data_IF_626110582463
#
_entry.id   IF_626110582463
#
_cell.length_a   1.000
_cell.length_b   1.000
_cell.length_c   1.000
_cell.angle_alpha   90.00
_cell.angle_beta   90.00
_cell.angle_gamma   90.00
#
_symmetry.space_group_name_H-M   'P 1'
#
loop_
_entity.id
_entity.type
_entity.pdbx_description
1 polymer ?
#
# COMPACT_ATOMS: atom_id res chain seq x y z
N UNK A 1 30.07 -14.32 17.67
CA UNK A 1 29.00 -14.84 17.22
C UNK A 1 28.36 -13.49 16.37
N UNK A 2 28.10 -13.77 15.20
CA UNK A 2 27.11 -12.60 14.26
C UNK A 2 25.26 -12.95 14.71
N UNK A 3 25.84 -11.60 15.96
CA UNK A 3 24.30 -11.30 15.57
C UNK A 3 23.09 -11.16 14.80
N UNK A 4 22.60 -12.56 14.36
CA UNK A 4 21.78 -11.84 13.15
C UNK A 4 20.43 -11.42 13.67
N UNK A 5 19.96 -10.08 12.60
CA UNK A 5 18.79 -9.28 13.13
C UNK A 5 17.69 -9.83 12.27
N UNK A 6 16.70 -10.19 12.83
CA UNK A 6 15.23 -10.40 12.19
C UNK A 6 15.04 -9.24 11.54
N UNK A 7 14.38 -9.89 10.11
CA UNK A 7 13.83 -9.05 9.46
C UNK A 7 12.59 -9.22 9.18
N UNK A 8 11.43 -7.96 9.45
CA UNK A 8 10.29 -7.87 9.63
C UNK A 8 9.54 -6.78 7.97
N UNK A 9 8.90 -7.83 7.48
CA UNK A 9 9.02 -7.12 6.41
C UNK A 9 7.30 -6.94 6.36
N UNK A 10 6.90 -5.50 5.65
CA UNK A 10 5.64 -5.23 5.63
C UNK A 10 5.10 -5.03 4.31
N UNK A 11 4.41 -5.75 3.74
CA UNK A 11 4.15 -5.79 2.11
C UNK A 11 2.60 -5.90 1.88
N UNK A 12 2.41 -4.95 1.00
CA UNK A 12 1.07 -4.90 0.55
C UNK A 12 0.93 -6.06 -1.33
N UNK A 13 -0.14 -5.99 -1.81
CA UNK A 13 -0.47 -6.74 -2.57
C UNK A 13 0.47 -5.71 -4.17
N UNK A 14 0.35 -7.11 -5.22
CA UNK A 14 1.27 -7.09 -6.14
C UNK A 14 0.20 -5.86 -7.27
N UNK A 15 -1.38 -5.28 -6.97
CA UNK A 15 -1.09 -4.14 -7.71
C UNK A 15 -0.23 -2.97 -7.25
N UNK A 16 -0.05 -3.64 -5.91
CA UNK A 16 0.95 -2.08 -5.17
C UNK A 16 0.47 -0.54 -6.03
N UNK A 17 -0.95 -0.13 -5.43
CA UNK A 17 -1.77 0.57 -5.68
C UNK A 17 -1.64 1.85 -4.48
N UNK A 18 -1.65 2.94 -4.52
CA UNK A 18 -1.49 4.07 -3.67
C UNK A 18 -2.01 3.17 -2.00
N UNK A 19 -2.99 2.62 -1.81
CA UNK A 19 -3.42 1.91 -0.51
C UNK A 19 -2.64 0.65 -0.10
N UNK A 20 -1.79 -0.08 -0.84
CA UNK A 20 -1.58 -1.00 -0.52
C UNK A 20 0.33 -0.66 -0.20
N UNK A 21 0.79 0.82 -0.82
CA UNK A 21 1.59 1.51 -0.75
C UNK A 21 1.63 2.00 1.17
N UNK A 22 0.92 2.83 0.88
CA UNK A 22 0.46 3.33 2.03
C UNK A 22 0.75 3.06 3.85
N UNK A 23 -0.06 1.92 3.39
CA UNK A 23 -0.65 0.86 4.25
C UNK A 23 0.92 0.47 4.78
N UNK A 24 1.61 -0.13 3.82
CA UNK A 24 2.83 -0.85 4.18
C UNK A 24 3.87 0.57 4.81
N UNK A 25 4.18 1.48 4.11
CA UNK A 25 5.25 2.23 4.58
C UNK A 25 4.49 2.83 5.99
N UNK A 26 3.47 3.15 6.19
CA UNK A 26 2.85 3.56 7.43
C UNK A 26 3.05 2.52 8.38
N UNK A 27 2.68 1.42 8.52
CA UNK A 27 2.94 0.23 9.39
C UNK A 27 3.96 -0.16 10.06
N UNK A 28 5.26 -0.29 9.13
CA UNK A 28 6.51 -0.37 9.02
C UNK A 28 7.10 0.57 9.76
N UNK A 29 7.00 1.65 9.27
CA UNK A 29 7.36 2.58 10.10
C UNK A 29 7.09 3.16 11.75
N UNK A 30 5.65 2.88 11.79
CA UNK A 30 5.12 2.57 12.63
C UNK A 30 5.37 1.48 13.85
N UNK A 31 5.96 0.45 13.22
CA UNK A 31 6.37 -0.65 14.01
C UNK A 31 8.21 -0.39 14.58
N UNK A 32 8.61 -0.04 13.59
CA UNK A 32 10.15 0.41 13.99
C UNK A 32 10.29 1.45 15.01
N UNK A 33 9.21 2.04 15.27
CA UNK A 33 9.25 3.36 16.75
C UNK A 33 9.14 2.47 17.62
N UNK A 34 8.12 1.38 17.71
CA UNK A 34 7.78 1.12 18.99
C UNK A 34 8.14 -0.28 19.56
N UNK A 35 8.53 -1.40 18.54
CA UNK A 35 8.77 -2.17 18.97
C UNK A 35 10.09 -1.68 20.15
N UNK A 36 10.34 -3.02 20.76
CA UNK A 36 11.12 -2.92 22.23
C UNK A 36 12.52 -3.53 21.16
N UNK A 37 14.16 -3.11 22.34
CA UNK A 37 15.16 -3.81 22.20
C UNK A 37 15.42 -5.49 22.34
N UNK A 38 16.05 -5.89 21.74
CA UNK A 38 16.79 -5.63 20.32
C UNK A 38 15.29 -5.68 19.38
N UNK A 39 15.79 -4.19 18.34
CA UNK A 39 14.75 -3.80 17.72
C UNK A 39 15.09 -5.20 16.08
N UNK A 40 14.04 -5.57 15.76
CA UNK A 40 13.76 -5.51 14.50
C UNK A 40 14.50 -5.53 13.25
N UNK A 41 14.60 -5.13 12.32
CA UNK A 41 14.55 -4.24 10.78
C UNK A 41 13.22 -4.51 10.18
N UNK A 42 12.32 -3.26 10.53
CA UNK A 42 11.31 -2.97 9.80
C UNK A 42 11.22 -2.37 8.38
N UNK A 43 10.74 -3.26 7.58
CA UNK A 43 11.00 -3.04 5.65
C UNK A 43 9.56 -2.69 4.83
N UNK A 44 9.30 -2.01 4.56
CA UNK A 44 8.65 -1.93 4.06
C UNK A 44 8.63 -2.19 2.57
N UNK A 45 7.87 -3.04 1.92
CA UNK A 45 8.40 -3.74 0.20
C UNK A 45 7.11 -3.27 -0.33
N UNK A 46 7.30 -2.47 -1.34
CA UNK A 46 6.64 -2.47 -2.30
C UNK A 46 6.32 -3.70 -3.70
N UNK A 47 5.45 -4.44 -3.38
CA UNK A 47 5.44 -5.44 -4.39
C UNK A 47 5.27 -5.85 -5.62
N UNK A 48 5.93 -4.93 -6.53
CA UNK A 48 6.30 -4.98 -8.06
C UNK A 48 7.85 -4.91 -8.08
N UNK A 49 8.20 -5.06 -9.18
CA UNK A 49 9.59 -4.48 -9.87
C UNK A 49 9.78 -3.37 -9.44
N UNK A 50 10.86 -2.99 -9.18
CA UNK A 50 11.34 -1.19 -9.43
C UNK A 50 10.76 -0.65 -10.58
N UNK A 51 11.38 -1.41 -12.07
CA UNK A 51 10.82 -0.38 -13.44
C UNK A 51 9.46 -0.29 -13.21
N UNK A 52 8.35 -0.89 -12.19
CA UNK A 52 7.00 -0.41 -12.63
C UNK A 52 6.40 0.60 -11.95
N UNK A 53 7.46 1.02 -10.41
CA UNK A 53 6.97 2.05 -9.80
C UNK A 53 6.55 3.39 -10.55
N UNK A 54 7.52 3.94 -11.49
CA UNK A 54 6.69 4.75 -12.62
C UNK A 54 5.43 4.83 -12.73
N UNK A 55 4.79 3.33 -12.99
CA UNK A 55 3.16 3.08 -13.53
C UNK A 55 1.95 3.46 -12.13
N UNK A 56 2.57 3.65 -10.85
CA UNK A 56 1.92 4.10 -9.69
C UNK A 56 1.96 5.66 -9.79
N UNK A 57 1.22 6.75 -10.80
CA UNK A 57 1.53 7.43 -10.67
C UNK A 57 0.98 8.82 -9.28
N UNK A 58 -0.51 8.67 -9.24
CA UNK A 58 -1.21 8.77 -7.90
C UNK A 58 -0.29 8.53 -6.53
N UNK A 59 0.84 7.00 -6.18
CA UNK A 59 1.73 6.85 -5.72
C UNK A 59 3.15 8.08 -5.89
N UNK A 60 3.65 7.80 -6.81
CA UNK A 60 5.00 8.57 -7.15
C UNK A 60 4.44 10.27 -6.66
N UNK A 61 3.42 10.76 -7.29
CA UNK A 61 2.73 11.83 -7.11
C UNK A 61 2.94 12.15 -5.24
N UNK A 62 2.34 11.08 -4.98
CA UNK A 62 1.96 11.60 -3.17
C UNK A 62 3.19 11.42 -2.27
N UNK A 63 4.06 10.87 -3.05
CA UNK A 63 5.64 10.27 -2.38
C UNK A 63 6.71 11.52 -2.42
N UNK A 64 6.99 11.92 -3.39
CA UNK A 64 7.20 13.15 -3.80
C UNK A 64 6.57 14.15 -3.66
N UNK A 65 5.50 14.72 -3.17
CA UNK A 65 5.10 15.74 -2.48
C UNK A 65 5.30 15.94 -0.99
N UNK A 66 5.37 14.70 -0.38
CA UNK A 66 5.90 14.41 0.92
C UNK A 66 7.04 14.36 1.29
N UNK A 67 8.05 14.52 0.04
CA UNK A 67 9.60 14.55 0.11
C UNK A 67 10.09 13.42 0.79
N UNK A 68 9.37 12.18 0.10
CA UNK A 68 10.40 10.73 -0.23
C UNK A 68 10.94 10.05 -1.31
N UNK A 69 11.95 10.13 -1.30
CA UNK A 69 12.16 9.88 -2.22
C UNK A 69 12.34 8.31 -2.86
N UNK A 70 11.94 8.17 -4.15
CA UNK A 70 11.99 6.59 -4.96
C UNK A 70 13.23 6.14 -4.14
N UNK A 71 14.45 6.64 -4.30
CA UNK A 71 15.62 5.99 -4.06
C UNK A 71 15.93 5.10 -2.44
N UNK A 72 14.65 5.58 -1.77
CA UNK A 72 14.64 5.37 -0.55
C UNK A 72 13.61 4.25 -0.29
N UNK A 73 12.82 3.85 -0.94
CA UNK A 73 12.14 2.54 -1.15
C UNK A 73 12.95 1.48 -1.75
N UNK A 74 12.10 0.14 -1.00
CA UNK A 74 12.61 -0.76 -1.40
C UNK A 74 11.58 -1.97 -2.12
N UNK A 75 11.80 -2.52 -3.44
CA UNK A 75 11.00 -2.97 -4.37
C UNK A 75 11.44 -4.82 -3.83
N UNK A 76 10.06 -5.19 -4.91
CA UNK A 76 9.91 -7.19 -4.75
C UNK A 76 11.49 -7.80 -4.99
N UNK A 77 11.58 -7.13 -6.29
CA UNK A 77 13.16 -7.35 -7.03
C UNK A 77 14.23 -6.88 -6.29
N UNK A 78 14.30 -6.35 -5.17
CA UNK A 78 15.54 -6.09 -4.37
C UNK A 78 16.16 -6.67 -3.01
N UNK A 79 15.01 -7.40 -2.38
CA UNK A 79 14.86 -8.24 -1.45
C UNK A 79 14.98 -9.83 -1.61
N UNK A 80 15.50 -10.53 -1.24
CA UNK A 80 15.81 -11.52 -1.27
C UNK A 80 14.86 -12.69 -0.06
N UNK A 81 13.57 -12.38 -0.44
CA UNK A 81 12.35 -12.76 0.95
C UNK A 81 12.90 -14.49 1.37
N UNK A 82 12.82 -15.12 -0.15
CA UNK A 82 13.25 -16.17 0.04
C UNK A 82 14.41 -17.36 0.77
N UNK A 83 15.86 -16.21 0.86
CA UNK A 83 16.60 -16.28 1.37
C UNK A 83 15.98 -16.06 2.82
N UNK A 84 15.49 -14.94 3.38
CA UNK A 84 15.76 -14.69 4.50
C UNK A 84 14.90 -15.49 5.26
N UNK A 85 13.62 -16.03 4.72
CA UNK A 85 12.74 -17.27 4.97
C UNK A 85 13.67 -18.68 5.19
N UNK A 86 13.96 -19.00 4.42
CA UNK A 86 15.64 -20.25 4.69
C UNK A 86 16.03 -20.17 5.85
N UNK A 87 16.68 -18.79 5.71
CA UNK A 87 17.71 -18.63 7.00
C UNK A 87 16.87 -18.37 8.41
N UNK A 88 15.69 -18.65 8.75
CA UNK A 88 14.50 -18.27 9.74
C UNK A 88 15.24 -17.07 10.22
N UNK A 89 15.19 -16.00 9.13
CA UNK A 89 14.90 -14.87 9.73
C UNK A 89 13.99 -13.48 9.22
N UNK A 90 13.08 -14.21 8.74
CA UNK A 90 11.81 -13.63 8.00
C UNK A 90 10.89 -13.44 9.18
N UNK A 91 10.11 -12.48 9.15
CA UNK A 91 8.54 -12.15 9.40
C UNK A 91 7.82 -11.25 8.72
N UNK A 92 6.68 -11.75 8.60
CA UNK A 92 5.91 -11.30 7.05
C UNK A 92 4.43 -10.72 7.88
N UNK A 93 4.26 -9.11 7.67
CA UNK A 93 2.70 -8.67 7.79
C UNK A 93 2.20 -8.32 6.17
N UNK A 94 1.20 -9.05 6.00
CA UNK A 94 0.65 -8.52 4.88
C UNK A 94 -0.97 -7.28 5.43
N UNK A 95 -0.20 -6.17 4.48
CA UNK A 95 -1.61 -5.33 4.12
C UNK A 95 -2.11 -5.55 2.53
N UNK A 96 -3.49 -4.59 2.93
CA UNK A 96 -4.31 -4.59 1.73
C UNK A 96 -4.77 -5.80 1.05
N UNK A 97 -4.11 -7.05 1.63
CA UNK A 97 -4.17 -8.66 1.32
C UNK A 97 -3.99 -9.45 1.84
N UNK A 98 -4.82 -10.51 1.81
CA UNK A 98 -4.81 -11.95 3.14
C UNK A 98 -3.91 -13.01 2.13
N UNK A 99 -4.25 -13.12 1.19
CA UNK A 99 -3.13 -14.41 0.39
C UNK A 99 -2.30 -13.94 -0.57
N UNK A 100 -0.91 -14.48 -0.11
CA UNK A 100 0.22 -14.83 -0.88
C UNK A 100 0.09 -15.17 -2.54
N UNK A 101 0.37 -14.65 -3.47
CA UNK A 101 0.33 -15.46 -4.83
C UNK A 101 1.14 -16.55 -5.01
N UNK A 102 0.87 -17.24 -5.64
CA UNK A 102 1.65 -19.00 -6.00
C UNK A 102 2.92 -18.75 -5.90
N UNK A 103 3.36 -18.01 -6.27
CA UNK A 103 4.83 -17.85 -6.36
C UNK A 103 5.70 -17.68 -5.15
N UNK A 104 5.03 -17.08 -4.00
CA UNK A 104 4.97 -17.09 -2.67
C UNK A 104 4.68 -17.85 -1.56
N UNK A 105 4.24 -19.21 -1.69
CA UNK A 105 3.23 -20.22 -1.09
C UNK A 105 4.45 -20.17 -0.02
N UNK A 106 5.51 -20.58 0.05
CA UNK A 106 6.53 -20.51 0.65
C UNK A 106 6.66 -20.00 1.62
N UNK A 107 6.63 -18.49 1.42
CA UNK A 107 6.50 -17.29 2.60
C UNK A 107 5.05 -17.41 3.53
N UNK A 108 4.57 -18.29 3.37
CA UNK A 108 3.22 -17.97 4.50
C UNK A 108 3.41 -18.61 5.85
N UNK A 109 4.55 -19.45 6.48
CA UNK A 109 4.38 -19.77 7.18
C UNK A 109 5.23 -18.51 8.33
N UNK A 110 5.70 -17.50 7.72
CA UNK A 110 6.72 -16.25 7.98
C UNK A 110 5.33 -15.19 8.10
N UNK A 111 4.23 -15.56 7.51
CA UNK A 111 2.93 -14.26 8.19
C UNK A 111 2.35 -14.86 9.60
N UNK A 112 2.74 -13.02 10.01
CA UNK A 112 2.57 -13.22 11.57
C UNK A 112 1.12 -11.79 11.63
N UNK A 113 0.79 -11.00 10.88
CA UNK A 113 -0.11 -10.02 10.79
C UNK A 113 -0.78 -9.66 9.38
N UNK A 114 -2.18 -9.39 9.04
CA UNK A 114 -2.45 -9.49 8.41
C UNK A 114 -3.43 -8.21 8.67
N UNK A 115 -3.39 -7.07 7.83
CA UNK A 115 -4.96 -6.40 7.73
C UNK A 115 -5.00 -6.43 6.54
N UNK A 116 -6.53 -6.16 6.18
CA UNK A 116 -7.13 -6.34 4.90
C UNK A 116 -8.78 -6.08 4.97
N UNK A 117 -8.94 -5.31 3.81
CA UNK A 117 -10.74 -4.89 3.59
C UNK A 117 -11.43 -5.91 2.71
N UNK A 118 -10.87 -6.62 1.97
CA UNK A 118 -11.25 -7.53 1.20
C UNK A 118 -11.94 -8.40 1.61
N UNK A 119 -13.22 -9.32 0.74
CA UNK A 119 -13.52 -10.65 1.89
C UNK A 119 -12.51 -11.90 2.10
N UNK A 120 -13.08 -12.29 3.13
CA UNK A 120 -11.75 -13.16 3.67
C UNK A 120 -12.02 -14.53 2.78
N UNK A 121 -11.08 -14.67 2.29
CA UNK A 121 -10.91 -16.36 1.33
C UNK A 121 -10.38 -17.46 2.14
N UNK A 122 -9.92 -17.11 3.46
CA UNK A 122 -9.35 -18.14 4.30
C UNK A 122 -9.40 -18.11 5.24
N UNK A 123 -9.43 -18.87 6.53
CA UNK A 123 -9.37 -18.45 7.94
C UNK A 123 -7.47 -18.42 7.41
N UNK A 124 -7.06 -18.19 8.58
CA UNK A 124 -5.36 -18.45 9.29
C UNK A 124 -5.34 -18.47 10.83
N UNK A 125 -4.86 -19.46 11.38
CA UNK A 125 -4.67 -20.01 12.52
C UNK A 125 -3.59 -19.53 13.02
N UNK A 126 -3.58 -19.63 14.53
CA UNK A 126 -2.24 -19.08 15.27
C UNK A 126 -0.97 -19.62 14.49
N UNK A 127 0.16 -18.56 14.82
CA UNK A 127 0.16 -16.93 15.54
C UNK A 127 -0.28 -16.28 14.59
N UNK A 128 -0.49 -16.17 13.62
CA UNK A 128 -0.98 -15.46 12.79
C UNK A 128 -2.15 -14.20 13.33
N UNK A 129 -1.76 -12.88 13.90
CA UNK A 129 -3.09 -12.05 13.71
C UNK A 129 -3.83 -11.52 12.56
N UNK A 130 -5.09 -11.86 11.94
CA UNK A 130 -5.75 -11.22 11.04
C UNK A 130 -6.92 -10.72 11.87
N UNK A 131 -7.04 -9.42 10.73
CA UNK A 131 -8.04 -8.12 10.72
C UNK A 131 -8.62 -8.37 9.26
N UNK A 132 -9.49 -8.53 9.33
CA UNK A 132 -10.18 -7.95 7.65
C UNK A 132 -11.23 -7.56 8.05
N UNK A 133 -11.43 -6.34 7.66
CA UNK A 133 -12.82 -5.64 8.09
C UNK A 133 -13.09 -4.86 6.65
N UNK A 134 -14.88 -4.41 6.23
CA UNK A 134 -14.99 -3.93 5.41
C UNK A 134 -14.97 -2.63 5.12
N UNK A 135 -13.74 -1.94 5.18
CA UNK A 135 -13.58 -0.58 5.51
C UNK A 135 -13.56 0.12 3.97
N UNK A 136 -13.46 0.97 3.71
CA UNK A 136 -13.18 1.67 2.56
C UNK A 136 -11.91 1.64 2.05
N UNK A 137 -10.51 1.89 2.55
CA UNK A 137 -9.58 1.51 2.53
C UNK A 137 -8.97 0.79 3.76
N UNK A 138 -7.84 -0.35 3.26
CA UNK A 138 -6.55 -0.60 4.54
C UNK A 138 -6.16 0.28 5.10
N UNK A 139 -5.54 1.41 4.62
CA UNK A 139 -5.08 2.61 5.30
C UNK A 139 -5.79 3.14 6.27
N UNK A 140 -7.18 2.86 6.24
CA UNK A 140 -8.67 3.07 7.85
C UNK A 140 -8.18 2.27 8.92
N UNK A 141 -7.44 0.44 8.53
CA UNK A 141 -7.05 0.03 9.42
C UNK A 141 -5.91 -0.03 9.75
N UNK A 142 -4.82 0.56 9.10
CA UNK A 142 -3.44 0.68 9.26
C UNK A 142 -3.58 1.55 9.86
N UNK A 143 -4.27 3.11 10.16
CA UNK A 143 -4.74 4.17 11.42
C UNK A 143 -5.40 3.81 12.29
N UNK A 144 -6.00 2.78 12.49
CA UNK A 144 -6.37 2.30 13.40
C UNK A 144 -5.40 2.09 14.32
N UNK A 145 -4.44 0.55 13.24
CA UNK A 145 -3.61 0.11 14.42
C UNK A 145 -2.31 1.29 14.60
N UNK A 146 -2.43 1.97 14.18
CA UNK A 146 -1.11 3.20 14.75
C UNK A 146 -1.95 3.94 16.08
N UNK A 147 -3.23 3.71 16.14
CA UNK A 147 -3.48 5.15 17.13
C UNK A 147 -3.95 4.26 18.25
N UNK A 148 -4.08 2.71 18.27
CA UNK A 148 -3.62 1.88 19.43
C UNK A 148 -2.57 1.27 20.16
N UNK A 149 -1.59 2.18 19.50
CA UNK A 149 -0.05 2.41 19.94
C UNK A 149 0.48 3.67 20.66
N UNK A 150 1.62 3.66 21.08
CA UNK A 150 2.11 5.11 21.70
C UNK A 150 1.53 5.93 21.49
N UNK A 151 1.50 7.28 22.02
CA UNK A 151 1.14 8.65 21.22
C UNK A 151 2.04 9.15 21.55
N UNK A 152 2.48 9.89 20.15
CA UNK A 152 3.43 10.88 19.54
C UNK A 152 4.20 9.83 18.52
N UNK A 153 4.08 8.64 18.35
CA UNK A 153 4.17 7.98 16.88
C UNK A 153 3.94 8.15 15.34
N UNK A 154 2.45 8.49 15.29
CA UNK A 154 2.39 8.96 14.55
C UNK A 154 2.49 10.35 14.08
N UNK A 155 3.10 11.09 13.37
CA UNK A 155 3.71 12.26 12.89
C UNK A 155 3.03 12.80 11.20
N UNK A 156 3.21 13.89 11.13
CA UNK A 156 2.97 14.56 10.19
C UNK A 156 2.80 14.03 8.82
N UNK A 157 4.48 13.57 8.23
CA UNK A 157 4.33 12.98 6.95
C UNK A 157 3.47 11.94 6.68
N UNK A 158 3.23 10.69 8.09
CA UNK A 158 2.41 9.48 7.88
C UNK A 158 0.91 9.63 7.92
N UNK A 159 0.68 10.63 8.84
CA UNK A 159 -0.91 11.24 8.55
C UNK A 159 -1.16 11.94 7.26
N UNK A 160 -0.02 12.83 6.44
CA UNK A 160 -0.69 13.15 5.11
C UNK A 160 -0.88 11.95 4.33
N UNK A 161 -0.17 10.81 4.28
CA UNK A 161 0.14 9.42 3.52
C UNK A 161 -1.30 9.11 3.71
N UNK A 162 -1.66 8.66 5.19
CA UNK A 162 -2.82 7.96 5.47
C UNK A 162 -4.21 8.83 4.97
N UNK A 163 -4.28 9.89 5.40
CA UNK A 163 -5.53 11.40 4.74
C UNK A 163 -5.50 11.05 3.42
N UNK A 164 -4.64 11.10 2.99
CA UNK A 164 -4.81 11.28 0.79
C UNK A 164 -5.40 9.50 0.67
N UNK A 165 -4.94 8.54 1.10
CA UNK A 165 -5.08 7.36 0.49
C UNK A 165 -6.50 7.09 0.98
N UNK A 166 -6.96 6.95 1.80
CA UNK A 166 -8.53 7.16 2.36
C UNK A 166 -9.18 8.14 1.75
N UNK A 167 -8.86 9.13 1.31
CA UNK A 167 -9.81 10.30 0.41
C UNK A 167 -9.69 9.98 -0.92
N UNK A 168 -8.62 8.92 -0.83
CA UNK A 168 -8.52 8.85 -3.09
C UNK A 168 -9.41 7.38 -2.77
N UNK A 169 -9.45 6.39 -1.87
CA UNK A 169 -10.14 5.31 -2.17
C UNK A 169 -11.50 5.09 -1.41
N UNK A 170 -12.47 5.99 -0.68
CA UNK A 170 -13.03 6.51 0.01
C UNK A 170 -14.12 7.35 -0.92
N UNK A 171 -13.16 7.93 -2.34
CA UNK A 171 -14.12 9.13 -3.33
C UNK A 171 -14.25 9.98 -2.59
N UNK A 172 -13.28 11.02 -1.77
CA UNK A 172 -13.69 11.85 -1.17
C UNK A 172 -14.72 11.69 0.14
N UNK A 173 -14.31 10.24 0.94
CA UNK A 173 -15.93 10.35 1.89
C UNK A 173 -17.58 10.06 1.05
N UNK A 174 -17.31 10.19 0.20
CA UNK A 174 -18.69 10.69 -0.52
C UNK A 174 -19.77 9.36 -0.33
N UNK A 175 -20.89 9.62 0.52
CA UNK A 175 -21.66 8.64 0.80
C UNK A 175 -21.79 7.77 -0.73
N UNK A 176 -22.12 8.85 -1.60
CA UNK A 176 -22.99 8.02 -3.02
C UNK A 176 -21.98 6.66 -3.30
N UNK A 177 -21.03 6.33 -3.15
CA UNK A 177 -19.83 5.66 -3.51
C UNK A 177 -20.21 4.67 -2.98
N UNK A 178 -20.88 4.42 -2.15
CA UNK A 178 -21.29 2.95 -1.71
C UNK A 178 -20.55 2.39 -0.86
N UNK A 179 -18.78 2.78 -1.24
CA UNK A 179 -17.90 2.50 -0.04
C UNK A 179 -16.91 2.81 1.27
N UNK A 180 -18.01 3.82 1.76
CA UNK A 180 -17.52 4.53 2.85
C UNK A 180 -18.10 4.19 3.91
N UNK A 181 -17.31 4.15 5.07
CA UNK A 181 -17.79 3.54 6.29
C UNK A 181 -17.42 4.39 7.74
N UNK A 182 -18.46 4.67 8.58
CA UNK A 182 -18.02 5.61 9.20
C UNK A 182 -16.03 5.80 10.31
N UNK A 183 -16.21 4.42 10.05
CA UNK A 183 -14.68 4.04 10.35
C UNK A 183 -13.58 4.87 9.38
N UNK A 184 -14.16 4.76 8.25
CA UNK A 184 -13.40 5.64 7.56
C UNK A 184 -13.11 7.52 7.53
N UNK A 185 -14.66 7.79 7.81
CA UNK A 185 -15.00 9.21 8.19
C UNK A 185 -13.92 9.39 9.44
N UNK A 186 -13.87 8.17 10.77
CA UNK A 186 -13.63 9.12 11.80
C UNK A 186 -12.03 8.93 12.11
N UNK A 187 -11.35 7.78 11.08
CA UNK A 187 -9.66 8.02 11.04
C UNK A 187 -9.74 9.51 10.12
N UNK A 188 -9.85 10.20 9.18
CA UNK A 188 -10.03 11.08 8.43
C UNK A 188 -9.91 12.23 9.77
N UNK A 189 -11.22 12.16 10.22
CA UNK A 189 -11.51 13.30 11.06
C UNK A 189 -10.51 13.34 12.03
N UNK A 190 -10.13 12.48 12.64
CA UNK A 190 -9.37 12.31 13.55
C UNK A 190 -8.00 12.76 13.23
N UNK A 191 -7.17 12.38 11.92
CA UNK A 191 -6.13 13.02 11.16
C UNK A 191 -6.46 14.66 11.00
N UNK A 192 -7.66 14.95 10.81
CA UNK A 192 -7.44 16.55 10.14
C UNK A 192 -7.53 17.06 11.85
N UNK A 193 -8.28 16.54 12.81
CA UNK A 193 -8.11 17.40 14.53
C UNK A 193 -6.24 16.88 14.77
N UNK A 194 -5.44 16.21 14.75
CA UNK A 194 -4.82 16.10 15.17
C UNK A 194 -3.39 16.82 14.06
N UNK A 195 -3.91 17.02 13.27
CA UNK A 195 -3.16 18.17 12.37
C UNK A 195 -3.73 18.75 11.16
N UNK A 196 -3.97 19.90 12.12
CA UNK A 196 -5.03 21.54 11.31
C UNK A 196 -4.38 21.75 9.98
N UNK A 197 -2.86 21.63 9.78
CA UNK A 197 -2.08 21.64 8.32
C UNK A 197 -2.37 21.00 7.51
N UNK A 198 -3.14 19.78 7.41
CA UNK A 198 -3.37 18.61 6.48
C UNK A 198 -4.06 19.72 5.66
N UNK A 199 -3.58 19.52 4.34
CA UNK A 199 -4.39 20.30 3.37
C UNK A 199 -6.19 20.11 3.12
N UNK A 200 -6.89 20.36 2.43
CA UNK A 200 -7.98 20.58 2.32
C UNK A 200 -9.16 19.02 1.61
N UNK A 201 -9.87 18.58 2.13
CA UNK A 201 -10.21 17.15 1.36
C UNK A 201 -9.86 17.20 0.15
N UNK A 202 -10.93 18.12 -0.57
CA UNK A 202 -11.17 18.44 -2.03
C UNK A 202 -10.06 18.75 -2.38
N UNK A 203 -8.94 19.49 -2.45
CA UNK A 203 -7.37 19.18 -2.77
C UNK A 203 -6.66 18.24 -2.94
N UNK A 204 -6.72 17.52 -2.21
CA UNK A 204 -5.68 16.14 -1.52
C UNK A 204 -6.86 15.43 -2.83
N UNK A 205 -7.77 15.07 -2.86
CA UNK A 205 -8.34 14.33 -3.65
C UNK A 205 -8.60 14.34 -5.09
N UNK A 206 -8.56 15.87 -5.16
CA UNK A 206 -8.65 16.40 -6.53
C UNK A 206 -6.96 16.53 -7.41
N UNK A 207 -6.13 16.35 -6.54
CA UNK A 207 -4.79 15.95 -7.09
C UNK A 207 -4.57 14.98 -7.01
N UNK A 208 -4.92 13.55 -6.21
CA UNK A 208 -4.53 12.52 -6.60
C UNK A 208 -5.53 12.03 -7.34
N UNK A 209 -6.32 12.54 -7.74
CA UNK A 209 -7.83 11.61 -8.82
C UNK A 209 -6.73 12.13 -10.00
N UNK A 210 -6.12 13.56 -10.02
CA UNK A 210 -5.58 14.26 -11.72
C UNK A 210 -4.27 13.06 -11.64
N UNK A 211 -3.48 13.02 -10.72
CA UNK A 211 -2.09 12.57 -10.67
C UNK A 211 -2.41 11.05 -11.12
N UNK A 212 -3.59 10.33 -10.51
CA UNK A 212 -3.89 8.57 -11.21
C UNK A 212 -3.80 8.22 -12.47
N UNK A 213 -4.37 9.32 -12.97
CA UNK A 213 -4.87 9.52 -14.62
C UNK A 213 -3.41 9.97 -15.91
N UNK A 214 -2.80 10.51 -14.96
CA UNK A 214 -1.49 11.59 -15.34
C UNK A 214 -0.36 10.63 -16.23
N UNK A 215 -0.27 10.40 -17.24
CA UNK A 215 0.50 9.98 -18.52
C UNK A 215 1.61 10.87 -18.69
N UNK A 216 1.45 11.85 -18.67
CA UNK A 216 2.97 12.90 -19.77
C UNK A 216 4.29 12.78 -19.11
N UNK A 217 4.83 11.93 -18.23
CA UNK A 217 5.84 11.25 -17.86
C UNK A 217 6.32 10.24 -18.42
N UNK A 218 5.35 9.41 -18.70
CA UNK A 218 5.37 8.21 -19.11
C UNK A 218 5.95 7.77 -20.86
N UNK A 219 6.61 6.74 -20.65
CA UNK A 219 6.98 6.06 -22.15
C UNK A 219 5.55 5.34 -22.69
N UNK A 220 5.53 5.37 -23.97
CA UNK A 220 4.57 4.93 -24.66
C UNK A 220 4.72 3.17 -24.25
N UNK A 221 5.43 2.72 -23.99
CA UNK A 221 5.54 1.26 -23.29
C UNK A 221 4.95 1.09 -21.86
N UNK A 222 4.88 2.15 -20.90
CA UNK A 222 4.89 2.11 -20.18
C UNK A 222 2.97 2.77 -19.76
N UNK A 223 2.57 3.53 -20.69
CA UNK A 223 1.47 4.02 -20.70
C UNK A 223 0.42 2.36 -20.68
N UNK A 224 0.94 1.41 -22.35
CA UNK A 224 0.37 0.88 -22.15
C UNK A 224 0.53 -0.28 -21.15
N UNK A 225 1.43 -0.52 -20.32
CA UNK A 225 1.49 -1.37 -18.69
C UNK A 225 0.40 -0.80 -17.85
N UNK A 226 0.16 0.39 -17.53
CA UNK A 226 -0.32 1.27 -16.94
C UNK A 226 -1.54 0.82 -16.43
N UNK A 227 -2.69 0.37 -17.13
CA UNK A 227 -3.76 -0.20 -16.89
C UNK A 227 -4.14 -1.26 -17.96
N UNK A 228 -2.65 -2.46 -18.23
CA UNK A 228 -2.89 -3.47 -18.72
C UNK A 228 -3.48 -4.60 -18.22
N UNK A 229 -4.40 -5.58 -18.91
CA UNK A 229 -5.49 -6.31 -18.35
C UNK A 229 -5.02 -7.20 -19.55
N UNK A 230 -4.88 -8.86 -18.71
CA UNK A 230 -4.11 -9.99 -19.40
C UNK A 230 -5.37 -11.13 -19.55
N UNK A 231 -5.76 -11.24 -20.31
CA UNK A 231 -6.89 -13.03 -20.39
C UNK A 231 -6.29 -13.97 -21.01
N UNK A 232 -5.92 -14.73 -20.50
CA UNK A 232 -5.23 -16.49 -21.63
C UNK A 232 -6.12 -17.37 -20.85
N UNK A 233 -6.10 -17.96 -22.58
CA UNK A 233 -7.09 -19.58 -22.65
C UNK A 233 -6.06 -20.17 -22.97
N UNK A 234 -6.14 -21.66 -23.52
CA UNK A 234 -5.07 -22.44 -23.54
C UNK A 234 -5.11 -22.14 -25.27
N UNK A 235 -5.92 -21.62 -26.05
CA UNK A 235 -5.75 -20.78 -27.33
C UNK A 235 -5.60 -19.42 -27.34
N UNK A 236 -5.60 -19.14 -26.61
CA UNK A 236 -5.30 -17.13 -27.15
C UNK A 236 -4.78 -16.60 -25.81
N UNK A 237 -3.78 -15.47 -26.00
CA UNK A 237 -4.00 -14.38 -24.78
C UNK A 237 -3.91 -13.01 -25.37
N UNK A 238 -4.67 -12.41 -24.94
CA UNK A 238 -5.49 -11.49 -25.35
C UNK A 238 -5.20 -10.17 -24.22
N UNK A 239 -4.46 -8.84 -24.68
CA UNK A 239 -4.09 -8.13 -23.97
C UNK A 239 -4.98 -6.49 -23.91
N UNK A 240 -5.62 -5.94 -22.80
CA UNK A 240 -6.15 -4.53 -23.34
C UNK A 240 -5.13 -4.00 -22.59
N UNK A 241 -5.51 -3.13 -22.97
CA UNK A 241 -4.44 -1.63 -22.48
C UNK A 241 -5.49 -0.14 -22.14
N UNK A 242 -6.18 0.20 -20.81
CA UNK A 242 -6.65 1.16 -20.91
C UNK A 242 -6.01 3.09 -21.09
N UNK A 243 -6.08 3.55 -21.78
CA UNK A 243 -5.09 5.19 -22.03
C UNK A 243 -5.79 5.99 -21.72
N UNK A 244 -5.84 6.91 -20.90
CA UNK A 244 -6.01 7.92 -20.51
C UNK A 244 -5.91 9.17 -21.20
N UNK A 245 -5.82 9.49 -22.48
CA UNK A 245 -5.46 10.79 -22.75
C UNK A 245 -6.52 11.21 -23.88
N UNK A 246 -6.58 12.67 -24.07
CA UNK A 246 -7.58 12.96 -25.47
C UNK A 246 -7.29 12.74 -26.69
N UNK A 247 -8.24 12.30 -27.25
CA UNK A 247 -7.89 11.83 -28.74
C UNK A 247 -7.82 12.56 -29.50
N UNK A 248 -6.53 13.56 -29.97
CA UNK A 248 -6.45 14.01 -31.58
C UNK A 248 -7.24 13.13 -32.53
N UNK A 249 -9.12 14.06 -32.89
CA UNK A 249 -9.35 13.89 -34.08
C UNK A 249 -9.27 14.89 -34.72
N UNK A 250 -8.10 14.01 -36.09
CA UNK A 250 -8.23 14.85 -37.18
C UNK A 250 -9.06 15.01 -37.76
N UNK A 251 -9.90 15.83 -38.27
CA UNK A 251 -11.40 16.18 -39.37
C UNK A 251 -10.67 16.37 -40.41
#
# INVERSE_FOLDING_TARGET
VRQHRDVHVVMGNEACDLDSTVSALALAYFLAQTSPAPKAAFVPVLNIPRADFALRTETTFLLRDRGIPAASLIFRDEIDLGGLHHAGLLSLTLVDHHVLPGADAALEEAVVEVLDHRPLERERGPPCQVTVEPVGSCATLVTERILQGPPGVLDRTTAALLHGTILLDCINLSPAAGKVTPRDVACVSLLEERFPELPARDAVFGALQAAKFDVTGLTTEQMLRKDLKVLSSDEAVVAVSGIFEDLEVRL
#
